data_IF_991393634895
#
_entry.id   IF_991393634895
#
_cell.length_a   1.000
_cell.length_b   1.000
_cell.length_c   1.000
_cell.angle_alpha   90.00
_cell.angle_beta   90.00
_cell.angle_gamma   90.00
#
_symmetry.space_group_name_H-M   'P 1'
#
loop_
_entity.id
_entity.type
_entity.pdbx_description
1 polymer ?
#
# COMPACT_ATOMS: atom_id res chain seq x y z
N UNK A 1 3.45 -49.25 53.22
CA UNK A 1 2.65 -48.79 51.61
C UNK A 1 2.52 -47.53 50.98
N UNK A 2 3.77 -46.54 50.77
CA UNK A 2 3.04 -45.39 50.50
C UNK A 2 3.55 -45.14 48.82
N UNK A 3 2.58 -44.57 48.27
CA UNK A 3 2.12 -44.35 46.72
C UNK A 3 2.51 -43.45 46.71
N UNK A 4 3.84 -42.85 46.10
CA UNK A 4 4.43 -41.43 45.52
C UNK A 4 3.46 -40.92 44.78
N UNK A 5 2.77 -39.45 44.72
CA UNK A 5 1.89 -38.78 44.03
C UNK A 5 2.72 -38.60 42.95
N UNK A 6 2.62 -38.46 41.98
CA UNK A 6 3.01 -37.70 40.74
C UNK A 6 2.35 -36.52 40.76
N UNK A 7 3.33 -34.91 40.77
CA UNK A 7 3.04 -33.68 41.37
C UNK A 7 3.61 -32.92 39.92
N UNK A 8 4.18 -33.64 38.87
CA UNK A 8 5.02 -33.18 37.70
C UNK A 8 3.77 -32.91 36.39
N UNK A 9 2.74 -33.05 36.75
CA UNK A 9 1.69 -32.86 35.26
C UNK A 9 1.20 -31.57 34.77
N UNK A 10 1.12 -30.57 36.25
CA UNK A 10 0.22 -29.57 35.79
C UNK A 10 0.93 -28.26 34.84
N UNK A 11 2.48 -28.69 35.18
CA UNK A 11 3.70 -27.72 34.16
C UNK A 11 3.79 -27.46 32.87
N UNK A 12 3.54 -28.73 32.55
CA UNK A 12 3.35 -29.86 31.27
C UNK A 12 2.13 -29.25 30.45
N UNK A 13 0.86 -28.89 31.03
CA UNK A 13 -0.31 -28.47 30.52
C UNK A 13 -0.42 -27.42 30.12
N UNK A 14 -0.05 -26.44 30.67
CA UNK A 14 -0.19 -25.08 30.30
C UNK A 14 0.86 -24.98 28.87
N UNK A 15 2.04 -25.47 29.42
CA UNK A 15 3.00 -25.39 27.52
C UNK A 15 2.40 -25.67 26.61
N UNK A 16 1.26 -26.88 26.55
CA UNK A 16 0.36 -27.48 25.58
C UNK A 16 -0.29 -26.90 25.09
N UNK A 17 -1.68 -25.96 26.12
CA UNK A 17 -2.24 -24.97 25.53
C UNK A 17 -1.69 -24.02 25.07
N UNK A 18 -0.64 -23.55 25.37
CA UNK A 18 0.10 -22.10 24.46
C UNK A 18 0.52 -22.40 23.08
N UNK A 19 0.80 -23.85 23.22
CA UNK A 19 1.59 -24.56 21.65
C UNK A 19 0.13 -24.21 20.42
N UNK A 20 -0.69 -24.43 21.08
CA UNK A 20 -2.09 -24.28 20.42
C UNK A 20 -2.58 -23.14 19.98
N UNK A 21 -2.69 -22.12 20.99
CA UNK A 21 -2.77 -21.07 21.00
C UNK A 21 -2.12 -19.65 20.15
N UNK A 22 -1.01 -20.42 20.61
CA UNK A 22 0.29 -19.35 19.80
C UNK A 22 0.31 -19.32 18.42
N UNK A 23 0.05 -20.29 17.79
CA UNK A 23 0.01 -20.30 16.46
C UNK A 23 -0.83 -19.36 15.57
N UNK A 24 -2.29 -19.44 16.18
CA UNK A 24 -3.33 -18.52 15.95
C UNK A 24 -3.21 -17.52 16.31
N UNK A 25 -2.92 -16.75 17.57
CA UNK A 25 -2.54 -15.18 17.72
C UNK A 25 -1.77 -14.80 17.07
N UNK A 26 -0.35 -15.91 16.36
CA UNK A 26 0.56 -14.98 16.01
C UNK A 26 -0.17 -14.71 14.21
N UNK A 27 -0.83 -15.54 13.82
CA UNK A 27 -1.57 -15.36 12.15
C UNK A 27 -2.76 -14.81 12.76
N UNK A 28 -3.26 -13.95 13.27
CA UNK A 28 -4.11 -12.95 13.52
C UNK A 28 -3.58 -11.46 13.66
N UNK A 29 -1.93 -11.31 14.17
CA UNK A 29 -1.13 -10.40 14.57
C UNK A 29 -0.59 -10.12 13.39
N UNK A 30 0.43 -11.00 12.55
CA UNK A 30 0.58 -10.88 11.61
C UNK A 30 -0.01 -10.44 10.45
N UNK A 31 -1.30 -11.20 10.13
CA UNK A 31 -2.16 -10.27 9.36
C UNK A 31 -2.70 -9.07 9.35
N UNK A 32 -2.92 -8.38 10.81
CA UNK A 32 -3.27 -7.20 11.64
C UNK A 32 -2.25 -6.52 10.44
N UNK A 33 -1.12 -6.49 10.76
CA UNK A 33 0.06 -5.91 10.75
C UNK A 33 0.51 -5.63 9.24
N UNK A 34 0.51 -6.55 8.52
CA UNK A 34 0.18 -6.58 7.14
C UNK A 34 -1.26 -5.81 6.66
N UNK A 35 -2.55 -5.80 7.13
CA UNK A 35 -3.35 -5.26 6.51
C UNK A 35 -3.07 -3.95 6.97
N UNK A 36 -2.41 -3.65 8.06
CA UNK A 36 -2.46 -1.80 8.36
C UNK A 36 -1.35 -1.51 7.51
N UNK A 37 -0.47 -2.02 7.19
CA UNK A 37 0.77 -1.78 6.27
C UNK A 37 -0.01 -1.74 4.75
N UNK A 38 -0.69 -2.19 4.21
CA UNK A 38 -1.26 -2.25 3.52
C UNK A 38 -2.07 -0.51 3.28
N UNK A 39 -2.87 -0.98 3.92
CA UNK A 39 -4.01 0.48 4.62
C UNK A 39 -2.94 1.20 3.87
N UNK A 40 -1.88 1.68 4.85
CA UNK A 40 -1.00 2.86 4.70
C UNK A 40 -0.28 2.93 3.23
N UNK A 41 0.15 2.04 2.68
CA UNK A 41 0.58 1.96 1.32
C UNK A 41 -0.52 2.65 0.36
N UNK A 42 -1.92 2.54 0.11
CA UNK A 42 -2.81 2.75 -0.03
C UNK A 42 -3.40 4.31 0.08
N UNK A 43 -3.05 4.74 1.43
CA UNK A 43 -2.86 6.35 1.58
C UNK A 43 -1.92 7.10 0.57
N UNK A 44 -0.43 6.47 0.55
CA UNK A 44 0.37 7.14 0.70
C UNK A 44 0.14 7.23 -1.54
N UNK A 45 -0.07 6.00 -1.77
CA UNK A 45 -0.86 6.03 -3.71
C UNK A 45 -1.39 6.95 -3.68
N UNK A 46 -2.58 7.28 -2.68
CA UNK A 46 -3.61 7.92 -3.49
C UNK A 46 -3.13 9.70 -3.22
N UNK A 47 -2.29 10.02 -2.17
CA UNK A 47 -1.73 11.09 -2.27
C UNK A 47 -0.66 11.50 -3.11
N UNK A 48 -0.04 10.30 -3.60
CA UNK A 48 0.50 10.49 -4.90
C UNK A 48 -0.15 10.61 -6.07
N UNK A 49 -1.09 10.49 -6.50
CA UNK A 49 -2.33 10.50 -7.26
C UNK A 49 -2.21 12.41 -7.21
N UNK A 50 -2.75 12.58 -5.90
CA UNK A 50 -3.46 13.42 -5.91
C UNK A 50 -2.24 15.01 -6.13
N UNK A 51 -1.19 14.68 -5.54
CA UNK A 51 -0.58 15.66 -5.96
C UNK A 51 0.29 15.81 -7.65
N UNK A 52 0.18 14.69 -8.50
CA UNK A 52 -0.14 14.30 -9.97
C UNK A 52 -1.05 15.13 -10.67
N UNK A 53 -2.33 14.76 -9.84
CA UNK A 53 -3.46 15.60 -10.83
C UNK A 53 -3.26 17.16 -10.15
N UNK A 54 -2.88 17.76 -8.64
CA UNK A 54 -2.46 19.06 -8.83
C UNK A 54 -1.32 19.46 -9.93
N UNK A 55 -0.25 19.26 -10.20
CA UNK A 55 1.14 19.09 -10.83
C UNK A 55 0.25 19.63 -12.55
N UNK A 56 -0.42 18.33 -12.78
CA UNK A 56 -1.00 17.86 -14.14
C UNK A 56 -2.17 19.38 -14.36
N UNK A 57 -3.01 19.84 -13.28
CA UNK A 57 -4.08 21.17 -13.69
C UNK A 57 -3.17 22.31 -13.63
N UNK A 58 -2.07 22.25 -13.35
CA UNK A 58 -0.95 23.58 -13.33
C UNK A 58 -1.33 24.04 -14.81
N UNK A 59 -0.99 25.53 -15.54
CA UNK A 59 -1.16 25.88 -16.70
C UNK A 59 -0.24 25.39 -17.64
N UNK A 60 0.88 25.94 -17.38
CA UNK A 60 2.46 25.43 -18.15
C UNK A 60 2.36 24.05 -17.86
N UNK A 61 1.88 22.68 -17.05
CA UNK A 61 2.37 21.38 -16.84
C UNK A 61 2.62 20.70 -18.17
N UNK A 62 3.18 19.58 -18.22
CA UNK A 62 3.87 18.46 -18.84
C UNK A 62 3.64 17.74 -18.53
N UNK A 63 3.86 16.16 -18.96
CA UNK A 63 4.12 14.83 -18.24
C UNK A 63 5.43 14.32 -17.38
N UNK A 64 6.38 15.01 -18.06
CA UNK A 64 7.63 15.20 -16.84
C UNK A 64 7.46 15.72 -15.47
N UNK A 65 6.89 16.56 -15.41
CA UNK A 65 6.49 17.44 -14.05
C UNK A 65 5.53 17.00 -13.17
N UNK A 66 4.93 16.39 -14.05
CA UNK A 66 3.44 15.28 -13.39
C UNK A 66 4.35 13.83 -12.50
N UNK A 67 4.83 13.90 -13.98
CA UNK A 67 5.88 12.26 -13.78
C UNK A 67 6.80 12.22 -11.99
N UNK A 68 7.60 13.27 -11.95
CA UNK A 68 8.45 13.92 -11.16
C UNK A 68 8.26 13.62 -9.98
N UNK A 69 6.93 14.54 -10.09
CA UNK A 69 6.38 14.50 -8.49
C UNK A 69 5.61 13.65 -8.06
N UNK A 70 4.95 12.99 -9.08
CA UNK A 70 4.48 11.56 -8.48
C UNK A 70 5.98 10.52 -7.87
N UNK A 71 6.82 10.53 -9.22
CA UNK A 71 7.96 9.40 -8.17
C UNK A 71 8.67 9.85 -7.28
N UNK A 72 8.71 10.93 -6.99
CA UNK A 72 9.14 11.48 -5.34
C UNK A 72 8.53 10.84 -4.43
N UNK A 73 7.03 11.25 -4.88
CA UNK A 73 6.22 10.88 -3.60
C UNK A 73 6.51 8.88 -3.58
N UNK A 74 6.04 8.75 -4.60
CA UNK A 74 6.62 7.12 -4.59
C UNK A 74 7.28 6.33 -4.00
N UNK A 75 8.59 7.11 -4.32
CA UNK A 75 10.00 6.69 -3.94
C UNK A 75 10.24 7.27 -2.11
N UNK A 76 9.31 7.89 -1.61
CA UNK A 76 9.22 8.43 -0.64
C UNK A 76 8.58 7.12 0.54
N UNK A 77 7.32 6.85 -0.22
CA UNK A 77 6.58 5.62 0.22
C UNK A 77 7.14 4.33 0.19
N UNK A 78 8.19 4.82 -0.51
CA UNK A 78 9.16 3.20 -0.04
C UNK A 78 9.22 1.75 -1.63
N UNK A 79 7.88 2.46 -2.82
CA UNK A 79 7.61 1.75 -4.63
C UNK A 79 9.33 1.79 -4.99
N UNK A 80 9.59 0.76 -5.39
CA UNK A 80 10.68 1.02 -6.45
C UNK A 80 9.94 1.34 -7.70
N UNK A 81 10.94 2.12 -8.37
CA UNK A 81 10.69 2.41 -10.03
C UNK A 81 9.58 1.52 -11.07
N UNK A 82 10.02 0.24 -10.42
CA UNK A 82 9.38 -0.69 -11.73
C UNK A 82 7.77 -0.66 -11.50
N UNK A 83 7.94 -0.47 -9.99
CA UNK A 83 6.75 -1.44 -9.34
C UNK A 83 5.13 -0.87 -9.47
N UNK A 84 5.25 0.15 -10.41
CA UNK A 84 4.02 0.95 -10.62
C UNK A 84 4.27 1.95 -11.63
N UNK A 85 2.44 2.29 -12.36
CA UNK A 85 2.54 2.41 -13.65
C UNK A 85 1.71 3.69 -13.41
N UNK A 86 2.30 4.90 -14.24
CA UNK A 86 1.40 6.27 -13.98
C UNK A 86 0.55 6.24 -15.26
N UNK A 87 -0.77 7.11 -14.80
CA UNK A 87 -1.64 7.10 -16.45
C UNK A 87 -1.94 7.91 -16.42
N UNK A 88 -2.03 9.14 -17.02
CA UNK A 88 -2.47 10.66 -17.11
C UNK A 88 -3.17 10.64 -18.66
N UNK A 89 -4.64 11.61 -18.08
CA UNK A 89 -5.67 11.87 -19.18
C UNK A 89 -6.00 13.43 -19.00
N UNK A 90 -6.22 13.87 -20.52
CA UNK A 90 -5.08 13.49 -21.58
C UNK A 90 -3.78 13.24 -20.97
N UNK A 91 -2.83 12.68 -21.93
CA UNK A 91 -1.42 12.23 -22.28
C UNK A 91 -0.83 13.26 -21.47
N UNK A 92 -0.39 13.89 -22.35
CA UNK A 92 0.09 15.49 -22.12
C UNK A 92 -1.35 16.34 -21.48
N UNK A 93 -0.62 16.81 -20.33
CA UNK A 93 -1.67 17.65 -19.52
C UNK A 93 -1.72 18.94 -20.18
N UNK A 94 -1.05 19.59 -20.89
CA UNK A 94 -0.75 20.95 -21.71
C UNK A 94 -2.01 20.88 -23.18
N UNK A 95 -2.42 19.71 -23.48
CA UNK A 95 -3.48 19.43 -24.27
C UNK A 95 -4.76 19.86 -23.46
N UNK A 96 -5.14 19.97 -22.14
CA UNK A 96 -6.20 20.47 -21.71
C UNK A 96 -6.53 21.53 -22.00
N UNK A 97 -7.73 21.92 -22.19
CA UNK A 97 -8.44 23.65 -21.83
C UNK A 97 -8.29 23.58 -20.82
N UNK A 98 -8.66 25.55 -20.25
CA UNK A 98 -8.75 25.74 -18.83
C UNK A 98 -10.39 25.30 -18.67
N UNK A 99 -10.38 24.42 -17.52
CA UNK A 99 -11.59 23.83 -17.15
C UNK A 99 -12.30 22.72 -17.33
N UNK A 100 -10.88 22.36 -17.94
CA UNK A 100 -11.17 20.63 -18.34
C UNK A 100 -10.87 20.07 -17.21
N UNK A 101 -11.31 18.76 -17.31
CA UNK A 101 -10.55 17.54 -16.10
C UNK A 101 -9.12 16.80 -16.96
N UNK A 102 -8.29 16.79 -15.71
CA UNK A 102 -7.06 16.31 -16.12
C UNK A 102 -7.09 14.91 -14.89
N UNK A 103 -7.24 13.81 -15.81
CA UNK A 103 -6.68 12.31 -14.05
C UNK A 103 -5.63 12.14 -14.41
N UNK A 104 -5.28 10.97 -13.05
CA UNK A 104 -3.82 11.00 -12.89
C UNK A 104 -3.79 9.82 -11.79
N UNK A 105 -3.86 8.49 -12.56
CA UNK A 105 -4.25 7.12 -11.91
C UNK A 105 -3.08 6.48 -11.89
N UNK A 106 -2.56 6.14 -10.43
CA UNK A 106 -1.23 4.93 -10.60
C UNK A 106 -1.65 3.84 -9.93
N UNK A 107 -1.38 3.19 -10.37
CA UNK A 107 -1.72 1.75 -10.28
C UNK A 107 -0.01 1.06 -9.95
N UNK A 108 -0.17 0.31 -8.52
CA UNK A 108 1.12 -0.31 -7.84
C UNK A 108 1.29 -1.36 -7.37
N UNK A 109 2.25 -2.30 -7.68
CA UNK A 109 2.44 -3.36 -7.01
C UNK A 109 2.59 -3.97 -5.67
N UNK A 110 1.81 -4.43 -4.77
CA UNK A 110 1.45 -4.32 -3.31
C UNK A 110 2.79 -5.19 -2.80
N UNK A 111 3.09 -6.41 -3.32
CA UNK A 111 4.15 -7.39 -3.22
C UNK A 111 5.64 -6.39 -3.30
N UNK A 112 5.90 -5.73 -3.95
CA UNK A 112 7.43 -4.80 -3.82
C UNK A 112 7.14 -4.05 -2.52
N UNK A 113 6.21 -4.16 -1.75
CA UNK A 113 6.40 -3.41 -0.52
C UNK A 113 5.56 -3.78 0.66
N UNK A 114 5.38 -5.10 0.63
CA UNK A 114 4.77 -6.22 1.40
C UNK A 114 5.64 -6.26 2.89
N UNK A 115 5.46 -7.14 3.92
CA UNK A 115 6.17 -7.69 4.81
C UNK A 115 6.77 -8.47 4.86
N UNK A 116 7.89 -8.77 3.85
CA UNK A 116 8.69 -9.91 3.79
C UNK A 116 7.92 -10.69 2.91
N UNK A 117 7.16 -10.81 2.12
CA UNK A 117 6.25 -11.76 0.82
C UNK A 117 5.11 -12.63 1.78
N UNK A 118 4.76 -12.00 2.88
CA UNK A 118 3.40 -12.44 3.47
C UNK A 118 2.47 -12.06 2.59
N UNK A 119 2.40 -11.12 1.88
CA UNK A 119 1.31 -11.25 0.62
C UNK A 119 1.08 -12.19 -0.04
N UNK A 120 1.92 -13.68 -0.37
CA UNK A 120 1.87 -14.61 -1.46
C UNK A 120 0.55 -15.34 -0.37
N UNK A 121 0.52 -15.08 0.98
CA UNK A 121 0.26 -16.43 2.28
C UNK A 121 -0.99 -15.91 2.20
N UNK A 122 -1.31 -13.96 2.02
CA UNK A 122 -2.64 -13.67 2.73
C UNK A 122 -3.53 -13.13 1.27
N UNK A 123 -4.69 -13.36 1.63
CA UNK A 123 -6.06 -12.63 0.65
C UNK A 123 -5.73 -11.02 0.66
N UNK A 124 -4.32 -10.58 -0.06
CA UNK A 124 -3.96 -9.47 0.03
C UNK A 124 -4.04 -9.23 -1.82
N UNK A 125 -4.46 -7.95 -1.97
CA UNK A 125 -4.35 -6.97 -3.48
C UNK A 125 -3.19 -7.44 -3.99
N UNK A 126 -3.00 -7.85 -5.49
CA UNK A 126 -1.92 -7.53 -6.13
C UNK A 126 -1.51 -6.19 -6.74
N UNK A 127 -2.32 -5.27 -6.90
CA UNK A 127 -2.37 -3.96 -6.85
C UNK A 127 -2.79 -2.82 -6.06
N UNK A 128 -3.13 -1.98 -5.60
CA UNK A 128 -3.04 -1.01 -5.27
C UNK A 128 -3.41 0.24 -5.88
N UNK A 129 -4.36 0.64 -6.32
CA UNK A 129 -5.18 1.28 -7.74
C UNK A 129 -5.58 2.63 -7.16
N UNK A 130 -5.04 4.32 -7.30
CA UNK A 130 -5.70 5.06 -7.29
C UNK A 130 -5.94 5.92 -8.16
N UNK A 131 -7.12 6.88 -8.18
CA UNK A 131 -7.41 7.74 -9.44
C UNK A 131 -7.69 9.32 -8.57
N UNK A 132 -7.48 10.34 -9.08
CA UNK A 132 -7.54 11.53 -9.36
C UNK A 132 -7.48 12.84 -10.09
N UNK A 133 -8.44 13.18 -10.13
CA UNK A 133 -9.44 14.23 -10.64
C UNK A 133 -9.17 15.66 -10.71
N UNK A 134 -8.43 16.75 -11.41
CA UNK A 134 -8.25 18.43 -11.15
C UNK A 134 -9.00 18.80 -12.21
N UNK A 135 -9.29 20.08 -12.63
CA UNK A 135 -9.63 21.12 -13.29
C UNK A 135 -8.63 21.91 -14.24
N UNK A 136 -7.59 21.76 -15.27
CA UNK A 136 -7.06 22.55 -15.87
C UNK A 136 -7.11 23.75 -15.51
N UNK A 137 -6.11 24.85 -14.68
CA UNK A 137 -6.25 26.19 -14.95
C UNK A 137 -6.17 27.37 -15.70
N UNK A 138 -6.59 28.40 -16.04
CA UNK A 138 -7.07 29.46 -17.33
C UNK A 138 -5.64 30.12 -16.94
N UNK A 139 -4.92 29.93 -18.04
CA UNK A 139 -4.11 31.26 -17.84
C UNK A 139 -4.55 32.59 -18.80
#
# INVERSE_FOLDING_TARGET
MTHPRMTHARRGSMVLEAVVILPLLLILLIGGLEFAWAFTKKVEVTNAARIGARAASLYSSNYGQVESAVSDQMTSAGFPVDAWTLSISPEDPSAASSGEPVTVRIDAQYDSVSLGGLSDWLPMPDTISSESVMRKEGG
#
